data_IF_492879609711
#
_entry.id   IF_492879609711
#
_cell.length_a   1.000
_cell.length_b   1.000
_cell.length_c   1.000
_cell.angle_alpha   90.00
_cell.angle_beta   90.00
_cell.angle_gamma   90.00
#
_symmetry.space_group_name_H-M   'P 1'
#
loop_
_entity.id
_entity.type
_entity.pdbx_description
1 polymer ?
#
# COMPACT_ATOMS: atom_id res chain seq x y z
N UNK A 1 -15.30 -25.16 -8.59
CA UNK A 1 -14.46 -23.52 -7.69
C UNK A 1 -15.53 -22.36 -8.08
N UNK A 2 -16.20 -22.26 -6.92
CA UNK A 2 -16.89 -21.02 -6.95
C UNK A 2 -16.34 -19.99 -7.19
N UNK A 3 -16.94 -18.69 -7.79
CA UNK A 3 -16.26 -17.77 -8.73
C UNK A 3 -15.84 -16.66 -7.15
N UNK A 4 -14.62 -15.61 -6.98
CA UNK A 4 -14.84 -14.81 -5.60
C UNK A 4 -14.89 -14.36 -5.70
N UNK A 5 -16.32 -13.68 -6.06
CA UNK A 5 -17.25 -13.12 -6.23
C UNK A 5 -18.18 -13.17 -6.82
N UNK A 6 -19.87 -13.15 -6.42
CA UNK A 6 -20.91 -13.28 -7.29
C UNK A 6 -21.10 -12.28 -8.20
N UNK A 7 -20.69 -11.10 -8.05
CA UNK A 7 -20.61 -9.86 -9.01
C UNK A 7 -19.57 -9.48 -8.46
N UNK A 8 -18.87 -8.50 -9.38
CA UNK A 8 -17.81 -7.30 -9.15
C UNK A 8 -17.98 -6.43 -8.62
N UNK A 9 -17.43 -6.37 -7.28
CA UNK A 9 -17.10 -5.53 -5.92
C UNK A 9 -17.10 -4.01 -6.45
N UNK A 10 -17.81 -2.72 -6.36
CA UNK A 10 -17.65 -1.52 -6.56
C UNK A 10 -16.25 -0.70 -6.82
N UNK A 11 -15.41 -1.28 -5.61
CA UNK A 11 -13.52 -0.75 -5.37
C UNK A 11 -13.66 -1.21 -6.72
N UNK A 12 -13.43 -2.47 -6.94
CA UNK A 12 -12.52 -3.00 -8.18
C UNK A 12 -13.40 -2.54 -9.57
N UNK A 13 -14.12 -1.65 -9.62
CA UNK A 13 -14.75 -1.23 -10.93
C UNK A 13 -14.32 -0.04 -10.89
N UNK A 14 -14.47 0.92 -9.78
CA UNK A 14 -13.23 2.36 -9.58
C UNK A 14 -12.03 1.74 -9.92
N UNK A 15 -11.26 1.19 -8.73
CA UNK A 15 -9.85 0.92 -9.61
C UNK A 15 -9.41 0.05 -11.10
N UNK A 16 -10.36 -0.19 -12.23
CA UNK A 16 -10.55 -0.40 -13.57
C UNK A 16 -10.52 0.69 -14.09
N UNK A 17 -11.68 1.35 -13.76
CA UNK A 17 -11.19 2.96 -14.38
C UNK A 17 -10.53 3.43 -13.86
N UNK A 18 -9.64 3.44 -13.34
CA UNK A 18 -8.65 4.12 -13.12
C UNK A 18 -7.21 3.42 -13.90
N UNK A 19 -7.22 2.65 -13.75
CA UNK A 19 -5.76 1.54 -14.44
C UNK A 19 -6.25 1.48 -15.87
N UNK A 20 -7.39 1.29 -16.38
CA UNK A 20 -7.47 1.40 -18.06
C UNK A 20 -7.06 2.89 -18.85
N UNK A 21 -7.01 3.96 -17.85
CA UNK A 21 -6.50 5.26 -18.57
C UNK A 21 -4.89 5.33 -18.88
N UNK A 22 -4.32 4.41 -18.29
CA UNK A 22 -2.40 4.07 -18.25
C UNK A 22 -2.83 3.06 -19.54
N UNK A 23 -1.53 2.79 -19.95
CA UNK A 23 -0.65 1.82 -21.33
C UNK A 23 -0.46 0.69 -20.06
N UNK A 24 -1.04 -0.21 -20.37
CA UNK A 24 -0.76 -1.77 -19.16
C UNK A 24 -1.35 -1.79 -17.78
N UNK A 25 -2.50 -0.94 -18.13
CA UNK A 25 -3.39 -0.98 -16.88
C UNK A 25 -4.35 -2.33 -16.60
N UNK A 26 -4.85 -2.96 -18.21
CA UNK A 26 -5.67 -3.67 -18.16
C UNK A 26 -4.76 -5.23 -17.66
N UNK A 27 -3.31 -5.03 -17.96
CA UNK A 27 -2.20 -6.21 -17.31
C UNK A 27 -2.27 -6.23 -15.45
N UNK A 28 -1.93 -4.59 -15.48
CA UNK A 28 -1.85 -5.01 -13.84
C UNK A 28 -3.49 -5.05 -13.07
N UNK A 29 -4.62 -4.91 -14.09
CA UNK A 29 -5.99 -4.97 -13.22
C UNK A 29 -5.89 -6.91 -13.06
N UNK A 30 -5.72 -7.31 -14.15
CA UNK A 30 -5.61 -8.37 -14.51
C UNK A 30 -4.90 -9.36 -13.08
N UNK A 31 -3.76 -8.85 -12.76
CA UNK A 31 -2.66 -9.08 -11.89
C UNK A 31 -3.46 -8.88 -10.55
N UNK A 32 -3.64 -8.03 -10.56
CA UNK A 32 -4.35 -7.72 -8.81
C UNK A 32 -5.32 -8.27 -9.19
N UNK A 33 -6.27 -8.71 -9.83
CA UNK A 33 -7.63 -9.69 -9.87
C UNK A 33 -7.33 -11.24 -9.19
N UNK A 34 -6.57 -11.70 -9.82
CA UNK A 34 -5.37 -12.72 -9.90
C UNK A 34 -5.13 -12.74 -8.41
N UNK A 35 -4.73 -11.84 -7.38
CA UNK A 35 -4.81 -12.18 -5.92
C UNK A 35 -5.62 -12.86 -4.86
N UNK A 36 -6.66 -13.01 -5.83
CA UNK A 36 -7.66 -14.14 -5.14
C UNK A 36 -7.66 -15.71 -5.05
N UNK A 37 -6.48 -15.79 -5.68
CA UNK A 37 -6.01 -17.35 -6.26
C UNK A 37 -5.21 -17.88 -5.00
N UNK A 38 -4.51 -16.87 -4.24
CA UNK A 38 -3.63 -17.30 -3.26
C UNK A 38 -3.96 -16.53 -1.81
N UNK A 39 -4.77 -15.50 -2.03
CA UNK A 39 -5.27 -14.44 -0.86
C UNK A 39 -6.63 -14.62 -0.51
N UNK A 40 -7.71 -14.61 0.87
CA UNK A 40 -8.27 -14.08 0.86
C UNK A 40 -8.98 -13.28 0.31
N UNK A 41 -10.75 -13.30 -0.75
CA UNK A 41 -10.36 -11.94 -1.46
C UNK A 41 -11.35 -11.02 -0.56
N UNK A 42 -12.01 -11.32 0.99
CA UNK A 42 -12.08 -10.25 1.59
C UNK A 42 -10.53 -9.05 1.92
N UNK A 43 -9.66 -9.89 1.85
CA UNK A 43 -8.75 -9.30 2.46
C UNK A 43 -8.09 -8.64 1.33
N UNK A 44 -8.17 -9.15 -0.47
CA UNK A 44 -7.99 -8.21 -1.56
C UNK A 44 -8.70 -7.54 -1.95
N UNK A 45 -10.22 -7.23 -1.46
CA UNK A 45 -10.72 -6.13 -1.64
C UNK A 45 -10.95 -4.72 -0.71
N UNK A 46 -10.33 -5.44 0.42
CA UNK A 46 -10.15 -4.18 1.85
C UNK A 46 -8.58 -3.81 1.39
N UNK A 47 -7.91 -4.27 0.30
CA UNK A 47 -6.34 -4.03 0.03
C UNK A 47 -6.98 -3.12 -1.07
N UNK A 48 -7.70 -3.42 -1.94
CA UNK A 48 -8.57 -2.29 -3.35
C UNK A 48 -9.03 -0.85 -2.77
N UNK A 49 -10.05 -0.85 -1.56
CA UNK A 49 -10.60 0.08 -1.16
C UNK A 49 -9.69 0.83 -0.51
N UNK A 50 -9.15 0.60 0.77
CA UNK A 50 -7.55 1.38 1.32
C UNK A 50 -6.39 2.09 0.09
N UNK A 51 -6.55 1.53 -1.12
CA UNK A 51 -5.65 1.96 -2.43
C UNK A 51 -6.54 3.30 -2.97
N UNK A 52 -7.51 2.82 -2.87
CA UNK A 52 -8.54 4.25 -3.76
C UNK A 52 -8.68 5.40 -2.49
N UNK A 53 -8.40 5.13 -1.13
CA UNK A 53 -9.04 5.63 -0.10
C UNK A 53 -7.65 6.70 -0.04
N UNK A 54 -6.21 6.17 -0.25
CA UNK A 54 -5.20 7.14 0.12
C UNK A 54 -5.11 7.30 -1.64
N UNK A 55 -5.62 7.85 -2.41
CA UNK A 55 -5.97 8.14 -4.11
C UNK A 55 -4.74 7.61 -4.92
N UNK A 56 -3.97 6.38 -4.53
CA UNK A 56 -3.13 5.64 -5.16
C UNK A 56 -3.79 4.11 -5.59
N UNK A 57 -4.19 4.41 -6.68
CA UNK A 57 -4.57 3.10 -7.90
C UNK A 57 -3.60 2.49 -8.62
N UNK A 58 -2.55 1.55 -7.77
CA UNK A 58 -1.53 1.29 -8.65
C UNK A 58 -1.24 -0.67 -8.12
N UNK A 59 -0.96 -1.63 -8.65
CA UNK A 59 -1.19 -2.81 -8.35
C UNK A 59 -0.05 -2.69 -7.10
N UNK A 60 1.64 -2.19 -7.50
CA UNK A 60 1.96 -2.05 -6.16
C UNK A 60 1.65 -1.59 -4.83
N UNK A 61 0.84 -0.45 -4.66
CA UNK A 61 0.32 -0.27 -3.69
C UNK A 61 -0.49 -0.84 -2.81
N UNK A 62 -1.77 -1.77 -3.65
CA UNK A 62 -2.89 -2.81 -3.23
C UNK A 62 -1.55 -3.96 -2.76
N UNK A 63 -0.92 -4.02 -3.06
CA UNK A 63 0.01 -5.63 -2.61
C UNK A 63 0.59 -5.30 -1.57
N UNK A 64 1.15 -3.78 -1.13
CA UNK A 64 1.75 -3.72 0.04
C UNK A 64 0.23 -3.53 0.68
N UNK A 65 -0.38 -2.69 0.55
CA UNK A 65 -1.70 -2.88 1.56
C UNK A 65 -1.79 -4.14 1.64
N UNK A 66 -2.29 -5.15 1.08
CA UNK A 66 -2.81 -6.57 1.31
C UNK A 66 -1.07 -7.31 2.19
N UNK A 67 -0.63 -6.93 1.66
CA UNK A 67 0.90 -7.84 2.69
C UNK A 67 0.32 -7.05 3.74
N UNK A 68 0.71 -5.74 4.78
CA UNK A 68 0.36 -5.20 5.99
C UNK A 68 -1.18 -5.52 6.53
N UNK A 69 -2.43 -5.84 6.01
CA UNK A 69 -3.59 -6.42 6.41
C UNK A 69 -3.51 -7.63 6.84
N UNK A 70 -2.47 -8.83 5.75
CA UNK A 70 -1.96 -10.04 6.13
C UNK A 70 -0.69 -9.92 7.64
N UNK A 71 -0.03 -8.86 7.13
CA UNK A 71 1.40 -9.37 8.09
C UNK A 71 0.77 -8.29 9.61
N UNK A 72 0.16 -7.66 9.79
CA UNK A 72 -0.54 -6.96 10.71
C UNK A 72 -1.18 -7.79 11.37
N UNK A 73 -1.88 -9.12 11.15
CA UNK A 73 -2.66 -10.10 11.47
C UNK A 73 -0.97 -10.61 12.69
N UNK A 74 -0.02 -10.83 12.39
CA UNK A 74 0.84 -11.62 13.13
C UNK A 74 1.16 -10.71 14.02
N UNK A 75 1.35 -11.59 15.25
CA UNK A 75 2.14 -10.69 16.62
C UNK A 75 3.44 -9.80 16.47
N UNK A 76 3.32 -8.68 17.09
CA UNK A 76 4.52 -8.03 16.59
C UNK A 76 5.96 -8.39 17.18
N UNK A 77 6.93 -8.65 16.23
CA UNK A 77 7.90 -9.02 16.25
C UNK A 77 8.53 -9.15 17.70
N UNK A 78 9.34 -9.71 18.22
CA UNK A 78 9.60 -10.05 19.51
C UNK A 78 11.10 -8.38 19.42
N UNK A 79 10.90 -7.98 20.65
CA UNK A 79 11.64 -6.98 20.52
C UNK A 79 13.33 -7.45 20.21
N UNK A 80 13.86 -6.87 19.17
CA UNK A 80 15.03 -7.14 18.66
C UNK A 80 16.14 -6.31 19.93
N UNK A 81 16.39 -7.36 20.88
CA UNK A 81 17.91 -6.70 22.00
C UNK A 81 19.09 -6.12 20.79
N UNK A 82 18.87 -4.59 20.62
CA UNK A 82 19.55 -3.76 19.96
C UNK A 82 21.31 -4.01 20.47
N UNK A 83 22.19 -4.55 19.32
CA UNK A 83 23.38 -4.89 20.06
C UNK A 83 24.17 -3.20 20.14
N UNK A 84 24.74 -3.38 21.12
CA UNK A 84 25.42 -2.53 21.88
C UNK A 84 26.17 -1.51 20.82
N UNK A 85 26.59 -2.32 19.62
CA UNK A 85 27.12 -1.12 18.92
C UNK A 85 26.11 0.01 18.27
N UNK A 86 24.87 -0.30 18.08
CA UNK A 86 23.80 0.53 17.73
C UNK A 86 23.15 1.24 18.55
N UNK A 87 23.80 1.73 19.48
CA UNK A 87 23.61 2.76 20.80
C UNK A 87 23.99 4.06 20.44
N UNK A 88 22.93 4.35 19.84
CA UNK A 88 23.20 6.07 19.19
C UNK A 88 24.22 6.93 19.73
N UNK A 89 24.79 7.62 19.60
CA UNK A 89 25.69 8.73 20.48
C UNK A 89 24.95 9.97 20.72
N UNK A 90 24.30 10.16 19.18
CA UNK A 90 23.13 11.17 19.48
C UNK A 90 21.91 10.77 18.86
N UNK A 91 20.88 11.05 19.77
CA UNK A 91 19.41 10.63 19.85
C UNK A 91 18.62 11.83 17.92
N UNK A 92 17.56 11.16 17.37
CA UNK A 92 17.28 11.50 16.41
C UNK A 92 16.83 13.10 17.00
N UNK A 93 16.98 13.82 16.71
CA UNK A 93 15.90 15.17 16.78
C UNK A 93 14.75 15.40 16.15
N UNK A 94 13.50 15.47 16.54
CA UNK A 94 12.67 15.50 15.49
C UNK A 94 12.35 16.83 15.05
N UNK A 95 13.66 17.32 14.48
CA UNK A 95 13.81 18.51 13.84
C UNK A 95 13.56 19.12 12.50
N UNK A 96 11.72 19.37 12.01
CA UNK A 96 11.45 19.37 10.62
C UNK A 96 11.82 20.77 10.25
N UNK A 97 12.71 21.69 11.06
CA UNK A 97 13.31 22.55 10.49
C UNK A 97 13.89 22.82 8.88
N UNK A 98 14.84 21.68 9.19
CA UNK A 98 15.46 21.35 7.85
C UNK A 98 14.72 21.46 6.80
N UNK A 99 13.44 20.76 6.69
CA UNK A 99 13.20 20.67 5.90
C UNK A 99 11.91 21.89 5.18
N UNK A 100 11.48 22.17 6.16
CA UNK A 100 10.81 23.75 6.52
C UNK A 100 11.44 24.81 5.20
N UNK A 101 12.77 25.19 5.43
CA UNK A 101 13.73 25.74 4.73
C UNK A 101 14.02 25.28 3.06
N UNK A 102 13.43 24.06 3.22
CA UNK A 102 13.92 23.35 1.74
C UNK A 102 12.42 23.65 1.04
N UNK A 103 11.75 23.91 1.75
CA UNK A 103 10.24 24.37 0.91
C UNK A 103 10.33 25.09 0.23
N UNK A 104 10.46 26.32 1.27
CA UNK A 104 10.91 28.03 1.39
C UNK A 104 11.45 27.91 -0.28
N UNK A 105 12.66 27.37 -0.62
CA UNK A 105 13.24 27.46 -1.83
C UNK A 105 12.95 27.25 -3.08
N UNK A 106 11.51 26.61 -2.76
CA UNK A 106 10.76 26.11 -4.51
C UNK A 106 9.62 27.17 -4.02
N UNK A 107 9.45 28.36 -4.62
CA UNK A 107 8.85 29.42 -5.51
C UNK A 107 8.39 28.81 -6.50
N UNK A 108 7.82 27.44 -7.20
CA UNK A 108 7.18 27.34 -8.18
C UNK A 108 6.59 28.76 -8.73
N UNK A 109 7.16 29.84 -9.55
CA UNK A 109 6.73 30.13 -10.90
C UNK A 109 6.05 29.51 -12.03
#
# INVERSE_FOLDING_TARGET
MEPPFLEMPEAFRELQGHLLKRPGGDREMVEILSLVLHHDEQAVLRAVELALEAGVATKTHVLNVLHRLIDGKAPPAAPIDAPQALRLTQEPEANVVRYDRLREIRHAS
#
